data_IF_135832186117
#
_entry.id   IF_135832186117
#
_cell.length_a   1.000
_cell.length_b   1.000
_cell.length_c   1.000
_cell.angle_alpha   90.00
_cell.angle_beta   90.00
_cell.angle_gamma   90.00
#
_symmetry.space_group_name_H-M   'P 1'
#
loop_
_entity.id
_entity.type
_entity.pdbx_description
1 polymer ?
#
# COMPACT_ATOMS: atom_id res chain seq x y z
N UNK A 1 -21.04 -72.11 60.23
CA UNK A 1 -21.93 -71.01 59.38
C UNK A 1 -21.25 -70.12 59.49
N UNK A 2 -20.24 -69.41 60.42
CA UNK A 2 -19.89 -67.94 60.82
C UNK A 2 -18.72 -67.76 60.12
N UNK A 3 -18.31 -68.40 59.29
CA UNK A 3 -16.98 -68.14 58.36
C UNK A 3 -16.91 -67.64 56.59
N UNK A 4 -18.25 -68.49 55.97
CA UNK A 4 -18.71 -68.24 55.25
C UNK A 4 -19.53 -66.22 54.59
N UNK A 5 -19.91 -65.74 56.05
CA UNK A 5 -20.34 -64.57 55.57
C UNK A 5 -18.93 -63.54 55.60
N UNK A 6 -17.84 -63.61 56.37
CA UNK A 6 -16.27 -62.87 56.30
C UNK A 6 -15.56 -62.62 54.90
N UNK A 7 -15.90 -64.37 54.13
CA UNK A 7 -14.97 -63.99 53.07
C UNK A 7 -16.26 -63.03 51.85
N UNK A 8 -17.12 -63.78 52.00
CA UNK A 8 -18.36 -62.79 51.02
C UNK A 8 -18.34 -61.30 51.10
N UNK A 9 -18.38 -60.67 52.04
CA UNK A 9 -17.93 -59.33 52.58
C UNK A 9 -16.60 -58.98 52.45
N UNK A 10 -15.32 -59.42 52.63
CA UNK A 10 -14.27 -59.08 51.60
C UNK A 10 -13.67 -59.52 50.43
N UNK A 11 -14.66 -59.95 49.55
CA UNK A 11 -15.02 -60.24 48.12
C UNK A 11 -15.24 -58.59 47.36
N UNK A 12 -17.02 -58.78 48.21
CA UNK A 12 -18.24 -57.68 48.10
C UNK A 12 -16.82 -56.08 48.29
N UNK A 13 -16.44 -55.89 49.12
CA UNK A 13 -15.34 -54.98 49.72
C UNK A 13 -14.20 -54.83 48.40
N UNK A 14 -13.73 -56.10 47.97
CA UNK A 14 -12.34 -55.96 47.19
C UNK A 14 -13.02 -55.53 45.40
N UNK A 15 -14.14 -55.99 45.73
CA UNK A 15 -14.75 -55.58 43.61
C UNK A 15 -15.30 -54.46 43.88
N UNK A 16 -15.99 -53.52 45.15
CA UNK A 16 -16.22 -52.09 45.38
C UNK A 16 -15.00 -51.22 44.92
N UNK A 17 -13.70 -51.35 45.22
CA UNK A 17 -12.24 -50.56 45.66
C UNK A 17 -11.77 -51.08 44.14
N UNK A 18 -12.33 -52.05 43.32
CA UNK A 18 -11.80 -52.33 42.23
C UNK A 18 -11.83 -51.32 41.15
N UNK A 19 -13.26 -50.90 41.40
CA UNK A 19 -14.17 -49.98 40.43
C UNK A 19 -14.41 -48.48 40.68
N UNK A 20 -13.85 -48.08 42.13
CA UNK A 20 -13.33 -46.99 41.92
C UNK A 20 -11.80 -46.83 41.64
N UNK A 21 -11.10 -47.51 41.00
CA UNK A 21 -10.26 -47.26 40.04
C UNK A 21 -10.21 -47.79 39.09
N UNK A 22 -11.36 -48.08 38.61
CA UNK A 22 -11.83 -47.98 36.84
C UNK A 22 -11.62 -46.72 36.46
N UNK A 23 -10.74 -46.18 36.14
CA UNK A 23 -10.03 -44.71 35.15
C UNK A 23 -10.90 -44.31 35.78
N UNK A 24 -10.15 -42.94 36.20
CA UNK A 24 -10.89 -41.09 36.15
C UNK A 24 -11.75 -41.51 34.60
N UNK A 25 -12.54 -40.70 34.04
CA UNK A 25 -12.30 -40.65 32.66
C UNK A 25 -11.67 -39.67 32.30
N UNK A 26 -10.44 -40.35 31.61
CA UNK A 26 -9.50 -39.66 31.99
C UNK A 26 -9.29 -38.69 30.76
N UNK A 27 -8.75 -37.14 31.33
CA UNK A 27 -8.93 -36.16 30.69
C UNK A 27 -8.52 -36.72 28.36
N UNK A 28 -7.65 -38.00 28.56
CA UNK A 28 -7.57 -38.73 27.31
C UNK A 28 -8.95 -39.50 26.80
N UNK A 29 -9.77 -39.78 27.18
CA UNK A 29 -11.32 -40.12 27.08
C UNK A 29 -11.75 -39.07 26.49
N UNK A 30 -11.80 -37.85 26.99
CA UNK A 30 -12.58 -36.58 26.48
C UNK A 30 -11.58 -35.51 25.43
N UNK A 31 -10.60 -36.14 25.20
CA UNK A 31 -9.28 -35.39 24.30
C UNK A 31 -9.80 -36.28 23.38
N UNK A 32 -9.75 -37.34 23.58
CA UNK A 32 -9.93 -37.97 22.06
C UNK A 32 -11.19 -38.23 21.31
N UNK A 33 -12.65 -37.80 22.27
CA UNK A 33 -14.03 -37.43 21.95
C UNK A 33 -14.37 -36.00 21.54
N UNK A 34 -13.50 -35.04 21.69
CA UNK A 34 -13.54 -33.58 21.10
C UNK A 34 -12.58 -32.91 20.67
N UNK A 35 -11.42 -33.74 20.59
CA UNK A 35 -10.12 -33.11 20.58
C UNK A 35 -9.66 -32.26 21.92
N UNK A 36 -8.46 -32.66 21.89
CA UNK A 36 -7.53 -32.09 23.29
C UNK A 36 -8.20 -30.03 22.90
N UNK A 37 -9.13 -29.45 23.72
CA UNK A 37 -8.91 -28.33 23.86
C UNK A 37 -7.90 -27.85 24.61
N UNK A 38 -6.82 -28.16 23.88
CA UNK A 38 -5.28 -27.00 24.62
C UNK A 38 -5.60 -25.79 24.51
N UNK A 39 -6.42 -25.10 25.74
CA UNK A 39 -6.81 -23.91 25.70
C UNK A 39 -5.20 -22.95 25.09
N UNK A 40 -5.15 -22.04 24.70
CA UNK A 40 -4.45 -21.04 23.93
C UNK A 40 -3.00 -21.73 24.11
N UNK A 41 -2.68 -22.75 22.76
CA UNK A 41 -1.71 -22.94 22.97
C UNK A 41 -0.34 -21.41 22.99
N UNK A 42 0.21 -21.47 23.73
CA UNK A 42 0.70 -20.16 23.63
C UNK A 42 0.79 -19.10 22.35
N UNK A 43 -0.70 -18.05 22.55
CA UNK A 43 -1.06 -17.58 21.48
C UNK A 43 -0.30 -17.69 20.32
N UNK A 44 -0.15 -18.97 19.41
CA UNK A 44 0.79 -19.08 18.35
C UNK A 44 -0.91 -19.88 17.55
N UNK A 45 -1.57 -20.98 17.88
CA UNK A 45 -2.26 -21.57 16.64
C UNK A 45 -3.48 -20.57 16.19
N UNK A 46 -4.16 -19.40 17.35
CA UNK A 46 -5.56 -19.30 16.76
C UNK A 46 -5.06 -17.38 16.54
N UNK A 47 -3.58 -17.17 16.91
CA UNK A 47 -2.88 -16.02 16.48
C UNK A 47 -2.16 -15.98 15.31
N UNK A 48 -1.91 -17.00 14.50
CA UNK A 48 -1.10 -17.97 13.02
C UNK A 48 -2.50 -18.20 12.34
N UNK A 49 -4.08 -17.87 12.57
CA UNK A 49 -5.01 -17.94 12.15
C UNK A 49 -5.55 -16.82 11.69
N UNK A 50 -5.41 -15.85 12.65
CA UNK A 50 -5.76 -14.54 12.27
C UNK A 50 -4.55 -13.65 11.65
N UNK A 51 -3.16 -14.04 11.99
CA UNK A 51 -2.14 -13.73 10.92
C UNK A 51 -2.28 -13.59 9.56
N UNK A 52 -2.40 -15.41 9.57
CA UNK A 52 -2.74 -15.94 8.50
C UNK A 52 -3.73 -15.16 7.34
N UNK A 53 -5.00 -14.81 8.09
CA UNK A 53 -6.40 -14.24 7.82
C UNK A 53 -6.34 -12.71 7.29
N UNK A 54 -4.82 -12.32 7.87
CA UNK A 54 -4.52 -10.60 7.81
C UNK A 54 -4.22 -10.76 6.76
N UNK A 55 -2.92 -11.47 6.53
CA UNK A 55 -1.28 -11.48 5.25
C UNK A 55 -2.49 -11.93 3.80
N UNK A 56 -3.53 -13.09 4.09
CA UNK A 56 -4.35 -12.81 2.93
C UNK A 56 -5.01 -11.63 2.50
N UNK A 57 -5.61 -10.76 3.62
CA UNK A 57 -6.29 -9.83 3.47
C UNK A 57 -5.60 -8.27 3.00
N UNK A 58 -4.21 -8.59 3.24
CA UNK A 58 -3.03 -7.72 2.92
C UNK A 58 -2.52 -8.13 1.24
N UNK A 59 -2.43 -9.26 0.74
CA UNK A 59 -1.89 -9.73 -0.05
C UNK A 59 -3.28 -9.70 -1.27
N UNK A 60 -4.55 -10.20 -0.81
CA UNK A 60 -6.11 -9.52 -1.75
C UNK A 60 -6.10 -7.88 -1.93
N UNK A 61 -5.82 -7.35 -0.62
CA UNK A 61 -6.33 -5.60 -0.73
C UNK A 61 -4.47 -4.94 -1.94
N UNK A 62 -3.63 -5.35 -1.70
CA UNK A 62 -2.35 -5.06 -2.82
C UNK A 62 -2.93 -5.51 -4.50
N UNK A 63 -3.30 -6.46 -4.09
CA UNK A 63 -3.42 -7.24 -5.71
C UNK A 63 -5.10 -6.58 -6.23
N UNK A 64 -5.76 -5.78 -5.01
CA UNK A 64 -7.04 -5.21 -5.69
C UNK A 64 -6.64 -4.00 -5.95
N UNK A 65 -5.76 -3.11 -5.02
CA UNK A 65 -5.56 -1.22 -5.29
C UNK A 65 -3.85 -1.29 -6.13
N UNK A 66 -3.38 -2.91 -6.41
CA UNK A 66 -2.09 -2.60 -7.15
C UNK A 66 -2.13 -3.09 -8.83
N UNK A 67 -3.00 -3.28 -9.32
CA UNK A 67 -3.44 -3.90 -10.30
C UNK A 67 -3.69 -3.23 -11.30
N UNK A 68 -3.37 -1.84 -11.35
CA UNK A 68 -3.56 -0.93 -12.92
C UNK A 68 -4.18 0.65 -12.11
N UNK A 69 -4.09 0.73 -11.04
CA UNK A 69 -4.65 2.07 -10.45
C UNK A 69 -3.36 3.25 -10.68
N UNK A 70 -3.49 3.64 -11.56
CA UNK A 70 -2.27 4.91 -11.53
C UNK A 70 -2.00 5.41 -10.22
N UNK A 71 -0.34 5.96 -10.27
CA UNK A 71 0.29 6.71 -8.89
C UNK A 71 -0.22 8.03 -9.52
N UNK A 72 -0.85 9.11 -8.13
CA UNK A 72 -1.08 10.49 -8.10
C UNK A 72 0.24 10.92 -7.57
N UNK A 73 0.98 11.78 -8.06
CA UNK A 73 1.78 12.30 -8.02
C UNK A 73 1.65 13.99 -7.99
N UNK A 74 2.30 14.77 -7.06
CA UNK A 74 2.17 16.34 -6.58
C UNK A 74 3.18 17.12 -6.97
N UNK A 75 3.10 18.10 -7.37
CA UNK A 75 4.35 19.07 -7.44
C UNK A 75 4.14 20.72 -7.70
N UNK A 76 5.13 21.23 -6.46
CA UNK A 76 4.96 22.41 -5.86
C UNK A 76 6.04 22.88 -5.47
N UNK A 77 6.75 24.20 -6.40
CA UNK A 77 7.74 24.92 -6.49
C UNK A 77 8.03 25.91 -5.02
N UNK A 78 7.11 25.85 -4.06
CA UNK A 78 6.88 26.59 -2.69
C UNK A 78 7.42 24.98 -1.88
N UNK A 79 7.36 23.68 -2.19
CA UNK A 79 7.96 22.68 -0.98
C UNK A 79 9.21 22.54 -1.77
N UNK A 80 9.60 20.91 -0.47
CA UNK A 80 10.62 20.70 -0.80
C UNK A 80 10.39 19.25 -0.28
N UNK A 81 9.34 18.47 -0.40
CA UNK A 81 9.40 17.33 -0.29
C UNK A 81 10.20 16.72 -1.45
N UNK A 82 10.01 14.94 -0.90
CA UNK A 82 10.94 14.33 -1.86
C UNK A 82 10.16 12.51 -2.30
N UNK A 83 8.95 12.84 -1.60
CA UNK A 83 8.28 11.51 -1.83
C UNK A 83 6.94 11.59 -3.11
N UNK A 84 6.42 12.99 -3.55
CA UNK A 84 5.41 13.38 -4.76
C UNK A 84 4.19 12.90 -3.99
N UNK A 85 3.63 11.97 -3.37
CA UNK A 85 2.35 10.91 -2.89
C UNK A 85 1.04 11.83 -2.37
N UNK A 86 1.43 13.28 -1.69
CA UNK A 86 0.69 14.38 -1.14
C UNK A 86 0.98 15.42 -1.72
N UNK A 87 0.05 16.49 -1.33
CA UNK A 87 0.43 17.82 -1.68
C UNK A 87 1.57 18.51 -0.45
N UNK A 88 1.65 17.70 0.80
CA UNK A 88 2.70 18.48 1.76
C UNK A 88 4.08 17.84 1.48
N UNK A 89 4.21 16.53 0.89
CA UNK A 89 5.49 15.98 0.71
C UNK A 89 5.38 15.99 -1.10
N UNK A 90 4.85 16.73 -1.72
CA UNK A 90 5.06 17.07 -3.10
C UNK A 90 6.29 17.75 -3.26
N UNK A 91 6.87 17.30 -4.82
CA UNK A 91 8.64 17.77 -5.42
C UNK A 91 8.25 18.42 -5.73
N UNK A 92 9.59 19.46 -5.79
CA UNK A 92 9.78 20.84 -6.33
C UNK A 92 9.44 20.85 -7.71
N UNK A 93 10.02 19.63 -8.51
CA UNK A 93 10.19 20.12 -10.11
C UNK A 93 9.09 19.18 -10.90
N UNK A 94 8.48 19.10 -12.22
CA UNK A 94 8.05 18.48 -13.01
C UNK A 94 8.55 17.24 -13.13
N UNK A 95 9.70 17.16 -13.58
CA UNK A 95 10.98 16.29 -13.93
C UNK A 95 11.30 14.74 -12.73
N UNK A 96 11.09 15.40 -11.93
CA UNK A 96 11.52 14.82 -10.36
C UNK A 96 10.27 13.83 -10.41
N UNK A 97 8.81 14.47 -9.96
CA UNK A 97 7.87 13.27 -10.94
C UNK A 97 7.73 12.91 -11.86
N UNK A 98 8.02 13.13 -12.82
CA UNK A 98 8.21 12.11 -14.36
C UNK A 98 9.14 11.08 -13.82
N UNK A 99 10.06 11.07 -13.06
CA UNK A 99 11.28 10.20 -12.84
C UNK A 99 10.54 9.27 -11.91
N UNK A 100 9.62 9.96 -10.86
CA UNK A 100 9.08 8.41 -9.98
C UNK A 100 7.73 7.79 -10.41
N UNK A 101 7.22 7.95 -12.23
CA UNK A 101 5.85 7.02 -12.80
C UNK A 101 6.52 5.97 -13.19
N UNK A 102 6.04 5.06 -13.22
CA UNK A 102 5.87 3.39 -13.94
C UNK A 102 5.15 3.85 -15.14
N UNK A 103 6.28 2.86 -16.13
CA UNK A 103 5.48 3.03 -17.61
C UNK A 103 4.18 2.55 -17.83
N UNK A 104 2.70 2.89 -18.22
CA UNK A 104 1.83 2.88 -18.63
C UNK A 104 1.09 2.31 -17.20
N UNK A 105 1.10 2.71 -15.91
CA UNK A 105 0.75 2.60 -14.81
C UNK A 105 -1.01 3.21 -14.92
N UNK A 106 -0.88 4.71 -15.70
CA UNK A 106 -1.71 5.64 -15.53
C UNK A 106 -1.68 6.42 -14.47
N UNK A 107 -0.13 7.04 -14.61
CA UNK A 107 -0.17 8.24 -13.50
C UNK A 107 -0.35 9.17 -13.91
N UNK A 108 -1.21 9.76 -12.56
CA UNK A 108 -1.11 11.03 -12.59
C UNK A 108 -0.62 12.08 -11.88
N UNK A 109 0.13 13.17 -12.61
CA UNK A 109 0.85 14.05 -12.23
C UNK A 109 0.52 15.46 -11.55
N UNK A 110 -0.27 15.64 -10.55
CA UNK A 110 -1.03 17.31 -10.16
C UNK A 110 0.38 18.23 -9.90
N UNK A 111 0.03 19.32 -10.68
CA UNK A 111 0.84 20.67 -10.65
C UNK A 111 0.19 21.54 -9.98
N UNK A 112 0.89 21.97 -8.51
CA UNK A 112 -0.19 22.82 -7.71
C UNK A 112 -0.43 24.10 -8.42
N UNK A 113 -1.16 24.58 -8.03
CA UNK A 113 -1.66 26.28 -8.38
C UNK A 113 -0.38 27.38 -8.13
N UNK A 114 -0.10 27.93 -8.82
CA UNK A 114 1.42 29.13 -8.95
C UNK A 114 2.45 28.32 -9.05
N UNK A 115 2.75 27.18 -9.09
CA UNK A 115 3.76 26.70 -9.23
C UNK A 115 4.38 27.51 -10.76
N UNK A 116 5.76 27.37 -10.57
CA UNK A 116 6.86 28.04 -11.37
C UNK A 116 7.87 27.18 -11.51
N UNK A 117 8.25 26.72 -13.21
CA UNK A 117 9.66 26.06 -12.62
C UNK A 117 10.33 26.76 -14.51
N UNK A 118 11.53 26.47 -14.14
CA UNK A 118 12.40 27.32 -14.93
C UNK A 118 13.15 26.14 -16.51
N UNK A 119 12.75 26.35 -17.48
CA UNK A 119 13.53 25.31 -18.10
C UNK A 119 14.77 26.43 -18.82
N UNK A 120 16.37 25.92 -18.58
CA UNK A 120 17.02 26.40 -19.20
C UNK A 120 18.29 26.06 -20.13
N UNK A 121 17.89 24.77 -20.26
CA UNK A 121 18.27 24.36 -21.58
C UNK A 121 17.85 23.56 -22.26
N UNK A 122 18.10 22.38 -23.47
CA UNK A 122 17.09 21.48 -24.06
C UNK A 122 16.89 20.33 -23.27
N UNK A 123 15.35 19.85 -23.41
CA UNK A 123 15.44 18.59 -22.30
C UNK A 123 15.15 18.52 -21.07
N UNK A 124 15.54 19.63 -20.32
CA UNK A 124 15.64 20.44 -18.62
C UNK A 124 14.30 19.36 -18.28
N UNK A 125 13.36 19.55 -18.87
CA UNK A 125 12.02 18.99 -18.76
C UNK A 125 11.42 17.97 -20.03
N UNK A 126 11.42 16.54 -19.70
CA UNK A 126 11.39 15.59 -20.74
C UNK A 126 10.29 14.50 -20.00
N UNK A 127 9.21 14.10 -20.31
CA UNK A 127 8.25 13.48 -20.27
C UNK A 127 8.27 12.59 -21.13
N UNK A 128 9.49 11.07 -20.40
CA UNK A 128 9.93 10.02 -20.85
C UNK A 128 9.33 9.10 -20.57
N UNK A 129 7.79 8.93 -19.38
CA UNK A 129 7.38 7.51 -19.31
C UNK A 129 5.91 7.49 -20.16
N UNK A 130 5.86 6.70 -20.13
CA UNK A 130 3.92 6.85 -20.92
C UNK A 130 3.09 6.19 -20.19
N UNK A 131 2.18 6.86 -21.26
CA UNK A 131 0.54 6.48 -20.42
C UNK A 131 0.40 7.53 -19.47
N UNK A 132 1.16 8.55 -18.92
CA UNK A 132 1.03 9.30 -18.05
C UNK A 132 0.16 11.14 -18.34
N UNK A 133 -0.36 11.33 -17.36
CA UNK A 133 -1.15 12.89 -17.49
C UNK A 133 -0.67 13.96 -16.39
N UNK A 134 -0.16 15.02 -17.08
CA UNK A 134 0.11 16.03 -16.08
C UNK A 134 -0.79 16.99 -16.24
N UNK A 135 -1.49 17.46 -15.16
CA UNK A 135 -2.62 18.72 -15.04
C UNK A 135 -2.16 19.46 -13.96
N UNK A 136 -2.35 21.03 -14.29
CA UNK A 136 -2.04 21.98 -13.82
C UNK A 136 -3.85 22.49 -12.66
N UNK A 137 -3.55 22.80 -12.04
CA UNK A 137 -4.23 22.92 -10.81
C UNK A 137 -4.66 24.57 -10.67
N UNK A 138 -5.93 25.25 -10.98
CA UNK A 138 -5.99 26.81 -10.71
C UNK A 138 -6.06 26.92 -12.11
N UNK A 139 -6.28 28.19 -12.00
CA UNK A 139 -7.19 29.36 -13.31
C UNK A 139 -6.54 30.39 -13.51
N UNK A 140 -6.31 30.73 -15.01
CA UNK A 140 -5.48 32.09 -15.34
C UNK A 140 -4.67 32.37 -14.70
N UNK A 141 -3.71 33.27 -14.00
CA UNK A 141 -2.42 33.56 -12.97
C UNK A 141 -2.26 32.58 -12.40
N UNK A 142 -3.14 31.78 -11.38
CA UNK A 142 -2.37 30.52 -10.71
C UNK A 142 -2.18 29.55 -11.67
N UNK A 143 -2.30 29.30 -13.07
CA UNK A 143 -1.95 27.90 -13.14
C UNK A 143 -0.82 27.86 -13.28
N UNK A 144 -0.13 26.36 -13.07
CA UNK A 144 1.38 26.37 -13.45
C UNK A 144 1.55 27.03 -14.69
N UNK A 145 3.54 27.27 -14.52
CA UNK A 145 4.09 28.44 -15.31
C UNK A 145 5.46 27.90 -15.94
N UNK A 146 5.62 26.65 -17.04
CA UNK A 146 6.70 26.72 -17.43
C UNK A 146 7.67 28.04 -18.10
N UNK A 147 8.74 28.25 -17.73
CA UNK A 147 9.32 29.30 -18.51
C UNK A 147 10.29 28.84 -18.91
N UNK A 148 10.56 29.10 -20.25
CA UNK A 148 11.63 28.85 -21.28
C UNK A 148 12.61 29.91 -21.10
N UNK A 149 13.39 29.84 -20.60
CA UNK A 149 14.64 31.14 -20.28
C UNK A 149 15.96 31.01 -21.25
N UNK A 150 16.17 30.04 -22.12
CA UNK A 150 17.35 30.11 -23.30
C UNK A 150 17.05 29.96 -24.36
N UNK A 151 17.29 30.29 -25.38
CA UNK A 151 17.28 29.91 -26.81
C UNK A 151 16.74 29.06 -27.14
N UNK A 152 17.55 28.05 -26.83
CA UNK A 152 17.76 26.38 -27.00
C UNK A 152 16.54 25.65 -26.27
N UNK A 153 15.75 26.09 -25.07
CA UNK A 153 15.50 25.69 -24.09
C UNK A 153 14.42 24.69 -24.85
N UNK A 154 14.05 23.70 -24.71
CA UNK A 154 12.81 22.46 -24.48
C UNK A 154 12.15 22.09 -23.41
N UNK A 155 10.89 21.80 -23.83
CA UNK A 155 10.13 20.77 -22.78
C UNK A 155 9.96 19.61 -24.08
N UNK A 156 10.49 18.62 -23.77
CA UNK A 156 10.90 17.21 -24.71
C UNK A 156 9.43 16.45 -24.08
N UNK A 157 8.84 16.02 -25.30
CA UNK A 157 7.48 14.74 -25.07
C UNK A 157 8.50 13.76 -25.57
N UNK A 158 8.79 12.50 -25.48
CA UNK A 158 9.83 11.63 -25.85
C UNK A 158 8.79 10.09 -25.22
N UNK A 159 8.03 10.26 -24.51
CA UNK A 159 6.92 8.62 -24.73
C UNK A 159 5.75 8.52 -25.18
N UNK A 160 5.08 7.64 -25.40
CA UNK A 160 3.85 7.72 -26.14
C UNK A 160 2.89 7.62 -25.01
N UNK A 161 1.38 8.47 -25.44
CA UNK A 161 0.23 8.55 -24.76
C UNK A 161 0.66 9.16 -23.06
N UNK A 162 1.19 10.75 -23.60
CA UNK A 162 1.53 11.75 -22.47
C UNK A 162 0.65 12.21 -22.70
N UNK A 163 -0.44 13.39 -21.78
CA UNK A 163 -1.72 14.23 -21.66
C UNK A 163 -0.81 15.41 -20.73
N UNK A 164 -0.79 16.68 -21.27
CA UNK A 164 -0.82 17.72 -20.87
C UNK A 164 -2.00 18.62 -20.63
N UNK A 165 -2.33 19.04 -19.65
CA UNK A 165 -3.37 20.10 -18.95
C UNK A 165 -3.03 20.99 -18.61
N UNK A 166 -3.93 22.15 -18.76
CA UNK A 166 -3.88 23.24 -17.69
C UNK A 166 -2.67 24.10 -17.19
N UNK A 167 -1.31 23.83 -18.32
CA UNK A 167 -0.46 24.79 -17.78
C UNK A 167 0.10 25.60 -19.04
N UNK A 168 1.16 26.86 -18.57
CA UNK A 168 1.49 27.73 -19.21
C UNK A 168 2.51 27.35 -19.56
N UNK A 169 2.93 27.87 -20.79
CA UNK A 169 3.97 27.95 -21.36
C UNK A 169 4.66 28.98 -22.15
N UNK A 170 5.76 30.23 -21.25
CA UNK A 170 6.38 31.44 -21.25
C UNK A 170 7.36 30.88 -22.21
N UNK A 171 7.80 31.36 -23.29
CA UNK A 171 9.36 32.00 -23.69
C UNK A 171 9.34 33.19 -23.14
N UNK A 172 9.99 33.08 -21.69
CA UNK A 172 11.34 33.68 -20.82
C UNK A 172 12.23 34.18 -21.01
N UNK A 173 13.06 34.55 -22.62
CA UNK A 173 14.28 34.69 -22.78
C UNK A 173 14.20 36.02 -24.04
N UNK A 174 15.47 36.48 -23.96
CA UNK A 174 15.50 37.80 -25.37
C UNK A 174 14.99 37.47 -26.06
N UNK A 175 13.63 38.72 -26.75
CA UNK A 175 12.95 38.33 -27.81
C UNK A 175 12.08 36.83 -27.78
N UNK A 176 11.96 36.13 -26.88
CA UNK A 176 10.94 35.37 -26.01
C UNK A 176 9.86 35.83 -26.65
N UNK A 177 8.74 35.37 -27.53
CA UNK A 177 7.23 35.74 -27.29
C UNK A 177 6.57 34.64 -27.07
N UNK A 178 5.30 34.70 -26.01
CA UNK A 178 4.15 33.81 -25.71
C UNK A 178 3.13 34.26 -26.21
N UNK A 179 2.41 33.66 -27.44
CA UNK A 179 1.41 33.92 -28.04
C UNK A 179 0.48 32.79 -27.87
N UNK A 180 -1.23 33.22 -27.26
CA UNK A 180 -2.30 32.40 -27.38
C UNK A 180 -2.78 32.40 -29.15
N UNK A 181 -3.10 31.47 -29.70
CA UNK A 181 -3.69 31.86 -31.13
C UNK A 181 -5.04 31.23 -30.91
#
# INVERSE_FOLDING_TARGET
>A
MKHKWKISILIVFALLIGVVWATPISQENVNARLGAFTGPEAGTAQDDTIKASLDLLHDRLNAATGAGAGTTFYVDSGTAGTGGLTQATAVAAIQTAVNLGTDNAGDVIYVMPGHAENSASAAAIDFDCPGMTVRGWGSGEEMPIISLTAVDSTVAITANDVMLYNLQFKGNYTNGVTKCL
#
